data_IF_263521387796
#
_entry.id   IF_263521387796
#
_cell.length_a   1.000
_cell.length_b   1.000
_cell.length_c   1.000
_cell.angle_alpha   90.00
_cell.angle_beta   90.00
_cell.angle_gamma   90.00
#
_symmetry.space_group_name_H-M   'P 1'
#
loop_
_entity.id
_entity.type
_entity.pdbx_description
1 polymer ?
#
# COMPACT_ATOMS: atom_id res chain seq x y z
N UNK A 1 11.56 -2.70 -0.99
CA UNK A 1 11.33 -1.40 -0.67
C UNK A 1 9.98 -1.04 -1.16
N UNK A 2 8.94 -0.60 0.07
CA UNK A 2 7.44 -0.46 -0.18
C UNK A 2 8.17 0.80 -0.87
N UNK A 3 8.50 2.05 -0.59
CA UNK A 3 8.13 3.23 -1.09
C UNK A 3 8.72 3.19 -2.84
N UNK A 4 9.50 2.88 -2.97
CA UNK A 4 10.33 2.32 -4.72
C UNK A 4 9.36 1.47 -5.76
N UNK A 5 8.80 0.69 -4.43
CA UNK A 5 7.54 -0.14 -5.24
C UNK A 5 6.46 0.84 -5.74
N UNK A 6 5.95 1.55 -4.66
CA UNK A 6 4.36 2.36 -4.83
C UNK A 6 4.72 3.65 -5.71
N UNK A 7 6.26 4.48 -5.76
CA UNK A 7 6.72 5.13 -6.76
C UNK A 7 6.86 4.48 -8.06
N UNK A 8 6.90 3.28 -8.63
CA UNK A 8 7.15 3.25 -9.93
C UNK A 8 5.87 3.03 -10.16
N UNK A 9 4.87 2.38 -9.29
CA UNK A 9 3.25 2.15 -9.98
C UNK A 9 2.68 3.54 -10.29
N UNK A 10 3.09 4.54 -10.24
CA UNK A 10 2.97 6.06 -10.66
C UNK A 10 3.05 6.06 -12.14
N UNK A 11 3.90 5.78 -12.72
CA UNK A 11 3.90 5.50 -14.10
C UNK A 11 2.80 4.44 -15.12
N UNK A 12 2.21 3.78 -14.28
CA UNK A 12 1.70 3.03 -14.24
C UNK A 12 -0.14 2.84 -14.64
N UNK A 13 -0.37 3.60 -13.42
CA UNK A 13 -2.00 3.70 -13.29
C UNK A 13 -1.88 5.04 -12.66
N UNK A 14 -3.23 5.86 -12.81
CA UNK A 14 -3.63 7.02 -12.14
C UNK A 14 -3.65 7.05 -10.86
N UNK A 15 -4.36 5.71 -10.50
CA UNK A 15 -4.97 5.40 -8.91
C UNK A 15 -4.79 4.08 -8.55
N UNK A 16 -4.76 3.76 -7.21
CA UNK A 16 -3.75 2.87 -6.46
C UNK A 16 -5.04 2.35 -5.32
N UNK A 17 -5.03 0.80 -5.09
CA UNK A 17 -5.86 0.88 -3.68
C UNK A 17 -4.56 -0.37 -3.12
N UNK A 18 -4.27 0.14 -1.94
CA UNK A 18 -3.20 -0.71 -0.99
C UNK A 18 -3.82 -1.43 0.02
N UNK A 19 -3.61 -2.65 0.29
CA UNK A 19 -4.57 -3.59 1.54
C UNK A 19 -3.20 -4.06 2.01
N UNK A 20 -3.08 -3.85 3.40
CA UNK A 20 -2.16 -4.65 4.34
C UNK A 20 -2.92 -4.66 5.39
N UNK A 21 -1.81 -5.89 6.23
CA UNK A 21 -2.41 -6.45 7.43
C UNK A 21 -2.25 -4.79 8.23
N UNK A 22 -2.78 -5.16 9.34
CA UNK A 22 -2.56 -4.52 10.08
C UNK A 22 -1.70 -5.15 11.39
N UNK A 23 -0.71 -3.88 12.92
CA UNK A 23 0.15 -4.21 13.81
C UNK A 23 -0.66 -5.40 14.72
N UNK A 24 -1.82 -4.63 15.11
CA UNK A 24 -2.89 -5.03 15.84
C UNK A 24 -3.64 -6.08 15.65
N UNK A 25 -3.32 -7.57 15.12
CA UNK A 25 -3.74 -8.43 14.50
C UNK A 25 -5.14 -8.84 15.74
N UNK A 26 -6.28 -8.29 15.39
CA UNK A 26 -7.03 -8.77 16.51
C UNK A 26 -7.72 -10.13 16.06
N UNK A 27 -8.46 -10.39 16.86
CA UNK A 27 -8.87 -11.78 17.44
C UNK A 27 -9.51 -12.09 15.80
N UNK A 28 -10.17 -11.52 15.69
CA UNK A 28 -10.95 -11.80 14.16
C UNK A 28 -9.89 -12.73 13.44
N UNK A 29 -8.36 -12.58 13.23
CA UNK A 29 -7.76 -13.54 12.70
C UNK A 29 -7.76 -14.59 13.08
N UNK A 30 -7.71 -14.79 14.81
CA UNK A 30 -7.78 -16.25 15.74
C UNK A 30 -9.05 -16.74 15.18
N UNK A 31 -10.20 -15.87 15.01
CA UNK A 31 -11.61 -16.60 14.66
C UNK A 31 -11.16 -16.98 13.12
N UNK A 32 -10.52 -16.05 12.43
CA UNK A 32 -10.73 -16.93 10.85
C UNK A 32 -9.72 -18.26 10.28
N UNK A 33 -8.52 -18.55 11.41
CA UNK A 33 -8.00 -19.57 11.30
C UNK A 33 -8.94 -20.61 12.19
N UNK A 34 -9.95 -20.17 13.05
CA UNK A 34 -10.81 -21.43 13.67
C UNK A 34 -11.83 -21.65 12.83
N UNK A 35 -12.22 -20.43 11.51
CA UNK A 35 -13.19 -21.07 10.77
C UNK A 35 -12.57 -21.75 9.34
N UNK A 36 -11.43 -21.78 9.12
CA UNK A 36 -10.75 -22.68 8.27
C UNK A 36 -10.51 -21.49 7.28
N UNK A 37 -10.77 -19.98 7.74
CA UNK A 37 -10.77 -19.17 6.67
C UNK A 37 -9.80 -18.57 5.81
N UNK A 38 -8.63 -18.18 4.70
CA UNK A 38 -7.86 -17.43 4.94
C UNK A 38 -6.86 -16.44 6.05
N UNK A 39 -6.35 -16.92 6.42
CA UNK A 39 -6.18 -15.96 7.81
C UNK A 39 -4.43 -15.21 8.23
N UNK A 40 -3.82 -15.57 7.40
CA UNK A 40 -2.04 -15.46 7.14
C UNK A 40 -1.82 -15.76 6.03
N UNK A 41 -0.85 -14.37 5.60
CA UNK A 41 -0.65 -13.90 4.28
C UNK A 41 0.51 -14.30 3.86
N UNK A 42 1.59 -14.30 5.07
CA UNK A 42 2.82 -14.95 4.63
C UNK A 42 3.65 -15.63 6.42
N UNK A 43 4.88 -16.61 6.09
CA UNK A 43 5.58 -16.99 7.01
C UNK A 43 6.58 -15.87 7.43
N UNK A 44 6.61 -14.77 6.46
CA UNK A 44 8.24 -14.21 6.58
C UNK A 44 7.30 -12.48 6.59
N UNK A 45 6.62 -12.41 7.10
CA UNK A 45 5.72 -11.23 7.26
C UNK A 45 6.31 -10.14 8.44
N UNK A 46 7.29 -9.66 7.90
CA UNK A 46 8.28 -8.23 8.52
C UNK A 46 7.63 -7.21 9.03
N UNK A 47 6.38 -6.66 8.44
CA UNK A 47 5.95 -5.76 8.84
C UNK A 47 4.46 -5.51 9.02
N UNK A 48 3.80 -5.08 10.20
CA UNK A 48 2.69 -5.33 11.10
C UNK A 48 2.48 -3.60 10.31
N UNK A 49 1.31 -3.27 9.47
CA UNK A 49 1.57 -1.80 9.50
C UNK A 49 0.15 -1.07 10.58
N UNK A 50 0.79 0.13 11.11
CA UNK A 50 -0.66 1.03 11.24
C UNK A 50 -0.95 2.15 10.16
N UNK A 51 -2.14 2.50 10.22
CA UNK A 51 -3.03 3.18 9.36
C UNK A 51 -1.48 4.91 9.18
N UNK A 52 -1.00 4.92 10.21
CA UNK A 52 -0.25 6.50 10.40
C UNK A 52 1.15 5.75 9.35
N UNK A 53 1.98 4.58 9.33
CA UNK A 53 2.70 3.94 8.44
C UNK A 53 2.75 3.72 7.28
N UNK A 54 1.26 3.45 6.82
CA UNK A 54 1.14 3.56 5.38
C UNK A 54 0.99 4.43 4.69
N UNK A 55 0.09 5.67 5.41
CA UNK A 55 -0.20 7.12 5.09
C UNK A 55 1.24 7.28 5.03
N UNK A 56 1.70 7.45 5.77
CA UNK A 56 3.87 7.85 5.77
C UNK A 56 4.39 7.33 4.30
N UNK A 57 3.86 6.07 4.14
CA UNK A 57 4.99 5.17 2.71
C UNK A 57 4.18 5.52 1.54
N UNK A 58 2.63 5.97 1.92
CA UNK A 58 2.15 5.96 0.26
C UNK A 58 2.03 7.56 -0.20
N UNK A 59 2.20 8.44 0.60
CA UNK A 59 2.35 9.73 0.67
C UNK A 59 4.05 10.00 -0.10
N UNK A 60 4.75 9.54 0.56
CA UNK A 60 6.35 9.71 0.61
C UNK A 60 6.71 9.15 -0.98
N UNK A 61 5.55 8.12 -1.39
CA UNK A 61 6.31 7.71 -2.69
C UNK A 61 4.91 8.80 -3.94
N UNK A 62 4.70 9.79 -3.72
CA UNK A 62 4.12 10.38 -4.68
C UNK A 62 2.34 10.59 -4.83
N UNK A 63 1.85 9.61 -3.76
CA UNK A 63 0.27 9.48 -3.57
C UNK A 63 -0.21 10.55 -2.99
N UNK A 64 -1.68 11.03 -3.32
CA UNK A 64 -2.70 11.54 -2.45
C UNK A 64 -3.67 10.38 -2.13
N UNK A 65 -3.88 10.34 -1.00
CA UNK A 65 -4.73 9.55 -0.52
C UNK A 65 -6.44 10.05 -0.66
N UNK A 66 -7.31 9.53 -0.99
CA UNK A 66 -8.54 9.93 -1.25
C UNK A 66 -9.10 9.32 0.15
N UNK A 67 -8.96 8.30 0.52
CA UNK A 67 -9.27 7.32 1.39
C UNK A 67 -9.10 6.22 2.42
N UNK A 68 -8.68 6.18 3.72
CA UNK A 68 -8.16 5.01 4.40
C UNK A 68 -9.16 4.57 5.65
N UNK A 69 -9.20 3.34 5.61
CA UNK A 69 -10.13 2.01 6.27
C UNK A 69 -9.07 2.00 7.03
N UNK A 70 -9.32 1.50 8.23
CA UNK A 70 -8.96 0.62 9.34
C UNK A 70 -9.64 -0.29 9.53
N UNK A 71 -9.58 -1.77 8.74
CA UNK A 71 -10.84 -2.35 9.70
C UNK A 71 -9.89 -3.62 9.95
N UNK A 72 -10.10 -5.12 9.34
CA UNK A 72 -9.69 -6.37 9.17
C UNK A 72 -8.13 -5.97 8.46
N UNK A 73 -8.23 -5.57 7.69
CA UNK A 73 -6.96 -4.75 6.86
C UNK A 73 -7.05 -3.29 6.98
N UNK A 74 -5.82 -2.11 7.08
CA UNK A 74 -5.63 -1.49 6.50
C UNK A 74 -5.31 -1.05 5.12
N UNK A 75 -6.56 -0.01 4.56
CA UNK A 75 -6.63 0.16 3.10
C UNK A 75 -7.20 1.73 2.77
N UNK A 76 -6.07 1.80 2.07
CA UNK A 76 -6.05 3.24 1.15
C UNK A 76 -6.14 3.17 -0.14
N UNK A 77 -7.01 3.90 -0.50
CA UNK A 77 -7.60 4.83 -2.21
C UNK A 77 -6.79 6.04 -2.47
N UNK A 78 -5.72 5.97 -3.13
CA UNK A 78 -5.09 6.73 -3.56
C UNK A 78 -4.92 7.63 -5.02
N UNK A 79 -4.92 8.73 -5.73
CA UNK A 79 -4.42 9.20 -6.57
C UNK A 79 -3.20 9.77 -6.69
N UNK A 80 -2.63 9.75 -8.06
CA UNK A 80 -1.19 10.09 -8.26
C UNK A 80 -0.88 11.46 -8.63
N UNK A 81 -0.20 12.20 -7.42
CA UNK A 81 0.26 13.36 -7.71
C UNK A 81 1.79 13.60 -7.77
N UNK A 82 2.35 12.93 -8.02
CA UNK A 82 3.89 12.98 -8.41
C UNK A 82 4.26 13.31 -9.94
N UNK A 83 5.56 14.48 -10.10
CA UNK A 83 5.58 14.19 -11.47
C UNK A 83 5.57 12.88 -12.30
N UNK A 84 4.96 12.42 -13.19
CA UNK A 84 5.26 11.91 -14.23
C UNK A 84 6.41 12.40 -15.20
N UNK A 85 7.52 12.11 -14.47
CA UNK A 85 8.44 12.59 -15.38
C UNK A 85 8.67 12.23 -16.78
N UNK A 86 8.50 13.14 -17.57
CA UNK A 86 8.53 13.73 -18.93
C UNK A 86 9.77 13.01 -19.25
N UNK A 87 9.94 11.63 -19.88
CA UNK A 87 11.11 10.99 -20.50
C UNK A 87 12.09 12.41 -20.83
N UNK A 88 13.20 12.72 -20.55
CA UNK A 88 13.88 13.54 -21.16
C UNK A 88 14.01 12.88 -23.22
N UNK A 89 13.52 13.82 -23.89
CA UNK A 89 13.10 13.50 -25.18
C UNK A 89 14.69 12.73 -25.83
N UNK A 90 14.67 11.80 -26.23
CA UNK A 90 15.90 10.94 -26.57
C UNK A 90 16.79 12.38 -27.51
N UNK A 91 17.34 12.64 -26.63
CA UNK A 91 18.03 14.09 -27.40
C UNK A 91 18.54 13.34 -29.22
N UNK A 92 18.23 14.62 -29.78
CA UNK A 92 19.17 14.52 -30.97
C UNK A 92 20.43 14.36 -30.63
N UNK A 93 20.85 13.54 -31.18
CA UNK A 93 22.41 13.14 -31.92
C UNK A 93 22.66 12.40 -32.69
#
# INVERSE_FOLDING_TARGET
>A
EPVGLLRALGRCAPRLLVAVPPVDSRWQKVMYRDLGLRWKDDEDHRREYTPESLREEVTRAGWAIDELHAGIDIKASAHWVGDVGTEPAAGDA
#
